data_IF_473693838590
#
_entry.id   IF_473693838590
#
_cell.length_a   1.000
_cell.length_b   1.000
_cell.length_c   1.000
_cell.angle_alpha   90.00
_cell.angle_beta   90.00
_cell.angle_gamma   90.00
#
_symmetry.space_group_name_H-M   'P 1'
#
loop_
_entity.id
_entity.type
_entity.pdbx_description
1 polymer ?
#
# COMPACT_ATOMS: atom_id res chain seq x y z
N UNK A 1 -6.23 7.72 12.39
CA UNK A 1 -5.05 7.03 12.02
C UNK A 1 -5.48 5.70 11.13
N UNK A 2 -6.82 5.25 11.00
CA UNK A 2 -7.10 4.13 11.69
C UNK A 2 -7.60 3.03 9.84
N UNK A 3 -7.84 4.06 8.58
CA UNK A 3 -8.05 3.19 7.54
C UNK A 3 -7.01 2.91 6.68
N UNK A 4 -6.21 3.73 6.46
CA UNK A 4 -5.03 3.21 5.78
C UNK A 4 -3.94 2.19 6.34
N UNK A 5 -4.08 2.01 7.97
CA UNK A 5 -3.50 0.64 8.70
C UNK A 5 -4.01 -0.46 8.25
N UNK A 6 -5.23 -0.58 8.06
CA UNK A 6 -6.26 -1.87 8.08
C UNK A 6 -5.63 -2.39 6.70
N UNK A 7 -5.96 -1.50 5.81
CA UNK A 7 -5.20 -2.11 4.10
C UNK A 7 -4.04 -2.69 4.20
N UNK A 8 -3.10 -1.56 4.98
CA UNK A 8 -1.54 -1.87 5.06
C UNK A 8 -0.93 -2.87 5.73
N UNK A 9 -1.72 -3.43 6.70
CA UNK A 9 -1.94 -4.93 7.45
C UNK A 9 -2.22 -6.14 6.72
N UNK A 10 -3.13 -5.99 6.39
CA UNK A 10 -3.60 -7.07 5.51
C UNK A 10 -2.58 -7.47 4.17
N UNK A 11 -2.52 -6.14 3.44
CA UNK A 11 -1.93 -6.42 1.32
C UNK A 11 -0.40 -6.01 2.23
N UNK A 12 0.32 -5.92 3.11
CA UNK A 12 1.75 -6.28 3.43
C UNK A 12 2.05 -8.39 3.60
N UNK A 13 1.36 -8.67 3.69
CA UNK A 13 1.41 -9.82 4.43
C UNK A 13 1.00 -11.14 3.13
N UNK A 14 0.20 -10.72 2.62
CA UNK A 14 -0.28 -10.85 0.97
C UNK A 14 0.68 -10.76 0.21
N UNK A 15 1.26 -9.91 0.08
CA UNK A 15 2.28 -9.51 -0.76
C UNK A 15 3.71 -10.33 -0.56
N UNK A 16 4.08 -10.37 0.77
CA UNK A 16 5.27 -11.13 1.14
C UNK A 16 4.57 -13.12 1.01
N UNK A 17 3.57 -13.38 1.21
CA UNK A 17 3.41 -14.81 0.72
C UNK A 17 3.40 -14.85 -0.72
N UNK A 18 2.90 -14.03 -1.44
CA UNK A 18 3.00 -14.18 -2.78
C UNK A 18 4.22 -14.54 -3.47
N UNK A 19 5.59 -13.52 -2.88
CA UNK A 19 6.93 -13.09 -3.36
C UNK A 19 7.06 -14.49 -3.18
N UNK A 20 7.24 -15.16 -1.99
CA UNK A 20 7.89 -16.38 -1.65
C UNK A 20 7.00 -17.90 -2.56
N UNK A 21 5.64 -17.75 -2.88
CA UNK A 21 5.44 -18.55 -3.69
C UNK A 21 5.67 -18.53 -5.34
N UNK A 22 6.05 -17.02 -5.50
CA UNK A 22 6.30 -16.85 -7.32
C UNK A 22 7.98 -17.19 -7.31
N UNK A 23 8.68 -17.38 -5.86
CA UNK A 23 10.13 -17.40 -6.01
C UNK A 23 10.12 -19.13 -6.26
N UNK A 24 9.55 -19.82 -5.51
CA UNK A 24 9.49 -21.75 -5.35
C UNK A 24 8.83 -22.10 -6.69
N UNK A 25 7.86 -21.03 -7.38
CA UNK A 25 7.40 -21.52 -8.54
C UNK A 25 8.38 -21.18 -9.49
N UNK A 26 9.27 -20.38 -9.86
CA UNK A 26 10.26 -19.70 -10.53
C UNK A 26 11.42 -21.19 -10.77
N UNK A 27 11.47 -21.13 -9.17
CA UNK A 27 13.05 -22.15 -9.02
C UNK A 27 12.41 -23.75 -9.51
N UNK A 28 11.08 -24.33 -9.16
CA UNK A 28 10.65 -25.23 -9.81
C UNK A 28 10.62 -25.74 -10.94
N UNK A 29 9.91 -24.18 -12.09
CA UNK A 29 9.89 -23.95 -13.38
C UNK A 29 11.22 -24.30 -14.27
N UNK A 30 12.45 -23.82 -13.82
CA UNK A 30 13.41 -23.42 -14.15
C UNK A 30 14.20 -24.56 -14.50
N UNK A 31 13.89 -25.87 -13.10
CA UNK A 31 14.66 -27.03 -12.99
C UNK A 31 14.02 -28.38 -13.97
N UNK A 32 12.60 -28.24 -14.09
CA UNK A 32 11.93 -29.68 -14.01
C UNK A 32 10.98 -29.20 -15.93
N UNK A 33 10.48 -27.73 -16.42
CA UNK A 33 10.23 -27.80 -17.83
C UNK A 33 11.06 -27.43 -18.76
N UNK A 34 11.03 -27.37 -19.89
CA UNK A 34 11.93 -26.83 -21.18
C UNK A 34 10.69 -26.43 -21.91
N UNK A 35 10.91 -24.95 -22.71
CA UNK A 35 9.74 -24.29 -23.77
C UNK A 35 9.30 -22.97 -23.35
N UNK A 36 7.79 -22.97 -23.69
CA UNK A 36 7.01 -21.44 -23.50
C UNK A 36 6.28 -21.45 -22.50
N UNK A 37 6.32 -22.69 -21.44
CA UNK A 37 5.71 -23.08 -20.51
C UNK A 37 6.32 -22.49 -19.37
N UNK A 38 7.81 -22.48 -19.59
CA UNK A 38 8.45 -22.28 -18.16
C UNK A 38 8.48 -20.62 -17.62
N UNK A 39 8.01 -19.57 -18.99
CA UNK A 39 8.14 -18.27 -17.91
C UNK A 39 6.46 -17.51 -17.91
N UNK A 40 5.72 -18.42 -18.72
CA UNK A 40 3.73 -18.27 -18.73
C UNK A 40 3.10 -18.76 -17.45
N UNK A 41 4.38 -19.30 -16.77
CA UNK A 41 3.69 -20.27 -15.86
C UNK A 41 3.67 -19.49 -14.31
N UNK A 42 5.10 -18.98 -14.25
CA UNK A 42 5.26 -17.91 -13.05
C UNK A 42 4.40 -16.56 -13.29
N UNK A 43 4.46 -16.30 -14.49
CA UNK A 43 3.51 -14.71 -14.72
C UNK A 43 2.30 -15.21 -14.44
N UNK A 44 1.34 -16.05 -14.76
CA UNK A 44 0.18 -16.15 -14.52
C UNK A 44 -0.16 -16.74 -12.95
N UNK A 45 0.63 -17.16 -12.21
CA UNK A 45 0.73 -17.29 -10.93
C UNK A 45 0.59 -16.18 -10.31
N UNK A 46 1.80 -15.45 -10.77
CA UNK A 46 1.89 -13.88 -9.79
C UNK A 46 0.42 -12.97 -10.43
N UNK A 47 -0.42 -12.89 -10.95
CA UNK A 47 -1.64 -12.59 -11.78
C UNK A 47 -2.37 -13.27 -10.86
N UNK A 48 -2.58 -14.21 -10.02
CA UNK A 48 -3.48 -14.92 -8.98
C UNK A 48 -3.57 -13.71 -8.05
N UNK A 49 -2.82 -13.58 -7.36
CA UNK A 49 -2.99 -12.73 -5.92
C UNK A 49 -3.43 -11.42 -6.19
N UNK A 50 -3.20 -10.40 -6.97
CA UNK A 50 -3.98 -9.28 -7.16
C UNK A 50 -5.61 -9.65 -7.84
N UNK A 51 -5.54 -10.95 -8.69
CA UNK A 51 -7.24 -11.42 -8.77
C UNK A 51 -7.99 -11.42 -7.22
N UNK A 52 -7.23 -12.39 -6.75
CA UNK A 52 -7.65 -12.63 -4.98
C UNK A 52 -7.74 -11.30 -4.74
N UNK A 53 -7.22 -10.09 -4.40
CA UNK A 53 -7.39 -9.09 -3.92
C UNK A 53 -8.29 -8.08 -4.52
N UNK A 54 -8.31 -8.17 -5.68
CA UNK A 54 -9.90 -7.50 -6.67
C UNK A 54 -11.22 -7.97 -6.09
N UNK A 55 -11.31 -9.30 -5.67
CA UNK A 55 -12.44 -10.21 -4.82
C UNK A 55 -12.32 -9.39 -4.15
N UNK A 56 -11.27 -9.57 -3.20
CA UNK A 56 -11.63 -9.06 -1.81
C UNK A 56 -11.87 -7.49 -1.08
N UNK A 57 -11.75 -7.09 -1.97
CA UNK A 57 -12.05 -5.42 -1.96
C UNK A 57 -13.35 -5.14 -1.78
N UNK A 58 -14.18 -5.78 -2.92
CA UNK A 58 -15.49 -5.36 -2.26
C UNK A 58 -15.97 -6.00 -1.13
N UNK A 59 -15.53 -6.39 0.32
CA UNK A 59 -16.03 -7.04 1.25
C UNK A 59 -15.13 -6.32 2.12
N UNK A 60 -14.37 -5.42 1.97
CA UNK A 60 -13.43 -4.70 2.59
C UNK A 60 -14.83 -3.11 2.85
N UNK A 61 -14.67 -2.85 4.32
CA UNK A 61 -15.77 -1.88 4.48
C UNK A 61 -14.83 -0.35 4.02
N UNK A 62 -15.27 0.79 3.43
CA UNK A 62 -14.76 1.73 3.37
C UNK A 62 -14.48 2.77 3.89
N UNK A 63 -13.08 3.48 3.88
CA UNK A 63 -12.79 4.02 5.08
C UNK A 63 -13.83 5.21 5.50
N UNK A 64 -14.01 5.02 7.01
CA UNK A 64 -14.20 6.18 7.26
C UNK A 64 -14.41 7.90 7.04
N UNK A 65 -12.81 8.15 6.99
CA UNK A 65 -12.77 9.62 6.12
C UNK A 65 -13.01 9.49 4.98
N UNK A 66 -12.89 8.57 4.11
CA UNK A 66 -13.74 8.83 2.91
C UNK A 66 -15.45 9.08 3.06
N UNK A 67 -15.94 8.80 3.50
CA UNK A 67 -17.49 8.43 3.97
C UNK A 67 -17.50 9.99 4.36
N UNK A 68 -16.86 10.12 5.30
CA UNK A 68 -17.18 11.65 6.08
C UNK A 68 -16.61 12.99 5.17
N UNK A 69 -16.21 12.30 3.62
CA UNK A 69 -15.73 13.51 2.85
C UNK A 69 -16.44 13.29 1.56
N UNK A 70 -17.38 12.47 2.18
CA UNK A 70 -19.11 12.47 1.00
C UNK A 70 -19.83 12.93 1.42
N UNK A 71 -19.72 13.54 2.76
CA UNK A 71 -21.09 13.95 3.74
C UNK A 71 -22.15 12.94 3.81
N UNK A 72 -21.43 11.61 4.37
CA UNK A 72 -22.42 10.67 4.84
C UNK A 72 -21.09 9.99 5.88
N UNK A 73 -22.12 11.34 6.91
CA UNK A 73 -21.73 11.11 8.21
C UNK A 73 -22.29 9.68 9.03
N UNK A 74 -23.50 9.27 9.06
CA UNK A 74 -24.08 7.83 9.64
C UNK A 74 -23.46 6.88 9.02
N UNK A 75 -22.96 6.77 8.33
CA UNK A 75 -22.31 5.45 7.77
C UNK A 75 -21.07 5.44 7.97
N UNK A 76 -20.51 6.55 8.21
CA UNK A 76 -19.38 6.45 8.75
C UNK A 76 -19.35 6.21 10.58
N UNK A 77 -20.10 6.69 11.28
CA UNK A 77 -20.18 6.29 12.65
C UNK A 77 -20.54 4.98 12.58
N UNK A 78 -21.56 4.25 11.98
CA UNK A 78 -21.44 2.92 11.71
C UNK A 78 -20.36 1.73 11.62
N UNK A 79 -19.68 2.49 10.99
CA UNK A 79 -18.22 2.06 10.75
C UNK A 79 -17.46 2.10 12.07
N UNK A 80 -17.24 3.12 12.64
CA UNK A 80 -16.97 3.91 13.88
C UNK A 80 -17.37 2.94 15.00
N UNK A 81 -18.26 2.77 15.16
CA UNK A 81 -19.07 1.41 16.22
C UNK A 81 -18.57 0.11 15.77
N UNK A 82 -18.18 0.40 14.87
CA UNK A 82 -18.47 -1.22 14.54
C UNK A 82 -16.90 -1.70 14.63
N UNK A 83 -15.73 -0.90 14.45
CA UNK A 83 -14.42 -1.76 14.39
C UNK A 83 -13.99 -0.90 15.76
N UNK A 84 -14.12 0.52 16.11
CA UNK A 84 -13.82 1.22 17.38
C UNK A 84 -14.71 1.23 18.86
N UNK A 85 -15.64 1.14 18.86
CA UNK A 85 -16.93 1.37 19.91
C UNK A 85 -16.99 0.14 19.85
N UNK A 86 -16.74 -1.14 19.51
CA UNK A 86 -17.14 -2.81 20.00
C UNK A 86 -18.88 -3.09 20.00
N UNK A 87 -18.83 -2.25 19.29
CA UNK A 87 -20.72 -2.37 19.26
C UNK A 87 -21.54 -1.59 19.98
N UNK A 88 -21.18 -0.51 20.37
CA UNK A 88 -21.82 0.65 21.34
C UNK A 88 -22.31 1.95 20.54
N UNK A 89 -23.33 2.19 20.24
CA UNK A 89 -23.53 3.45 19.44
C UNK A 89 -23.06 5.18 20.10
N UNK A 90 -22.97 4.54 21.56
CA UNK A 90 -23.37 5.90 22.69
C UNK A 90 -21.78 6.18 23.16
N UNK A 91 -21.06 4.93 22.76
CA UNK A 91 -19.29 5.29 23.42
C UNK A 91 -18.77 6.78 22.73
N UNK A 92 -18.55 7.34 24.08
CA UNK A 92 -17.97 8.66 23.76
C UNK A 92 -16.41 8.67 23.49
N UNK A 93 -15.79 7.68 22.84
CA UNK A 93 -14.69 7.73 22.19
C UNK A 93 -14.79 7.81 20.89
N UNK A 94 -16.38 6.97 20.57
CA UNK A 94 -16.41 7.11 18.77
C UNK A 94 -16.92 8.36 18.10
N UNK A 95 -17.76 8.75 19.51
CA UNK A 95 -18.36 10.25 19.06
C UNK A 95 -17.25 11.16 19.16
N UNK A 96 -16.19 11.36 20.16
CA UNK A 96 -14.85 12.05 19.70
C UNK A 96 -14.40 11.60 18.54
N UNK A 97 -13.81 10.77 18.13
CA UNK A 97 -12.94 10.39 17.09
C UNK A 97 -13.81 10.44 15.47
N UNK A 98 -15.14 10.78 15.75
CA UNK A 98 -15.93 11.20 14.44
C UNK A 98 -16.04 13.22 14.24
N UNK A 99 -15.75 13.77 15.64
CA UNK A 99 -15.70 14.57 15.68
C UNK A 99 -14.56 15.67 15.01
N UNK A 100 -13.11 14.68 15.66
CA UNK A 100 -12.02 15.11 15.23
C UNK A 100 -11.49 14.46 13.66
N UNK A 101 -12.17 13.56 13.11
CA UNK A 101 -11.82 13.36 11.27
C UNK A 101 -12.15 14.14 11.25
N UNK A 102 -13.99 15.09 11.53
CA UNK A 102 -14.48 15.92 10.76
C UNK A 102 -13.96 16.89 10.64
N UNK A 103 -13.24 18.13 12.23
CA UNK A 103 -12.67 18.93 12.01
C UNK A 103 -11.68 18.76 11.23
N UNK A 104 -10.78 18.01 11.27
CA UNK A 104 -9.45 17.89 10.31
C UNK A 104 -9.36 17.72 9.32
N UNK A 105 -10.66 17.12 8.35
CA UNK A 105 -10.85 17.23 7.23
C UNK A 105 -11.38 18.58 6.62
N UNK A 106 -12.56 19.42 7.66
CA UNK A 106 -12.56 20.96 7.06
C UNK A 106 -11.32 21.51 7.29
N UNK A 107 -10.34 21.72 7.88
CA UNK A 107 -9.08 22.04 8.39
C UNK A 107 -8.53 21.83 6.68
N UNK A 108 -8.01 20.80 6.47
CA UNK A 108 -7.51 20.36 5.23
C UNK A 108 -8.20 20.66 4.10
N UNK A 109 -9.60 21.10 3.69
CA UNK A 109 -10.14 21.27 2.89
C UNK A 109 -9.97 23.13 2.34
N UNK A 110 -10.27 23.82 3.56
CA UNK A 110 -9.83 24.98 3.66
C UNK A 110 -8.45 25.40 3.11
N UNK A 111 -7.87 24.83 3.88
CA UNK A 111 -6.34 24.68 3.41
C UNK A 111 -6.00 24.31 2.01
N UNK A 112 -6.67 23.69 1.45
CA UNK A 112 -6.37 22.97 -0.26
C UNK A 112 -6.78 23.80 -1.25
N UNK A 113 -8.26 24.36 -0.47
CA UNK A 113 -8.81 25.39 -1.45
C UNK A 113 -8.25 26.97 -2.02
N UNK A 114 -7.09 27.03 -1.02
CA UNK A 114 -5.62 27.85 -1.56
C UNK A 114 -4.79 27.59 -1.90
N UNK A 115 -4.20 26.32 -1.57
CA UNK A 115 -3.13 26.20 -1.89
C UNK A 115 -3.15 24.07 -2.23
N UNK A 116 -3.01 24.40 -4.03
CA UNK A 116 -2.57 23.16 -4.22
C UNK A 116 -1.37 22.89 -4.03
N UNK A 117 -1.13 21.96 -5.55
CA UNK A 117 0.55 21.64 -5.27
C UNK A 117 1.69 22.35 -4.89
N UNK A 118 1.75 23.56 -4.85
CA UNK A 118 2.87 24.21 -4.39
C UNK A 118 2.58 24.76 -3.05
N UNK A 119 1.76 24.08 -2.23
CA UNK A 119 1.91 24.04 -0.69
C UNK A 119 3.45 23.50 -0.79
N UNK A 120 3.71 22.27 -0.71
CA UNK A 120 4.78 21.52 -0.78
C UNK A 120 5.99 22.29 -0.63
N UNK A 121 5.71 23.42 -1.81
CA UNK A 121 7.32 23.97 -1.59
C UNK A 121 7.62 25.47 -1.02
N UNK A 122 5.97 26.04 -0.42
CA UNK A 122 5.42 27.34 -0.17
C UNK A 122 6.28 27.58 0.92
N UNK A 123 6.73 26.62 1.97
CA UNK A 123 6.73 26.75 3.12
C UNK A 123 8.12 26.20 3.74
N UNK A 124 9.27 27.55 4.12
CA UNK A 124 10.66 26.44 4.63
C UNK A 124 10.62 24.61 5.51
N UNK A 125 9.84 24.81 6.20
CA UNK A 125 9.19 23.42 7.06
C UNK A 125 8.67 22.47 5.95
N UNK A 126 8.22 22.36 4.88
CA UNK A 126 7.17 21.48 3.78
C UNK A 126 8.38 21.52 2.75
N UNK A 127 9.31 22.69 2.30
CA UNK A 127 10.59 21.94 1.84
C UNK A 127 11.36 20.82 2.62
N UNK A 128 11.85 21.15 3.55
CA UNK A 128 12.49 20.19 4.25
C UNK A 128 11.80 18.94 4.20
N UNK A 129 10.59 18.80 4.58
CA UNK A 129 9.76 17.74 4.49
C UNK A 129 10.12 17.28 3.19
N UNK A 130 9.81 18.11 1.97
CA UNK A 130 9.63 17.42 0.61
C UNK A 130 11.08 16.87 0.38
N UNK A 131 12.14 17.24 0.31
CA UNK A 131 13.43 17.23 0.49
C UNK A 131 13.70 15.82 1.39
N UNK A 132 13.22 15.45 2.42
CA UNK A 132 13.37 14.36 3.06
C UNK A 132 12.86 13.07 2.61
N UNK A 133 11.59 13.30 1.74
CA UNK A 133 10.94 12.26 1.41
C UNK A 133 11.38 11.74 -0.04
N UNK A 134 11.80 12.98 -0.87
CA UNK A 134 12.36 12.49 -1.61
C UNK A 134 13.93 11.99 -1.98
N UNK A 135 14.41 12.15 -1.06
CA UNK A 135 16.03 11.70 -0.85
C UNK A 135 16.02 10.37 -0.18
N UNK A 136 14.54 10.39 0.83
CA UNK A 136 14.65 8.93 1.07
C UNK A 136 14.17 7.32 0.20
N UNK A 137 13.15 8.24 -0.72
CA UNK A 137 12.72 7.38 -2.09
C UNK A 137 14.19 7.20 -2.86
N UNK A 138 14.86 8.35 -2.89
CA UNK A 138 16.18 7.93 -4.14
C UNK A 138 17.56 6.83 -3.28
N UNK A 139 17.55 7.75 -2.00
CA UNK A 139 18.46 6.40 -1.20
C UNK A 139 18.26 4.97 -1.09
N UNK A 140 16.67 4.79 -0.76
CA UNK A 140 15.85 3.51 -1.06
C UNK A 140 16.05 2.81 -2.27
N UNK A 141 15.82 3.41 -3.51
CA UNK A 141 16.32 2.83 -4.48
C UNK A 141 17.63 3.03 -5.68
N UNK A 142 18.43 3.41 -4.99
CA UNK A 142 19.88 4.20 -4.92
C UNK A 142 20.76 2.90 -3.98
N UNK A 143 20.21 2.39 -3.31
CA UNK A 143 20.64 0.85 -2.88
C UNK A 143 20.90 -0.48 -3.63
N UNK A 144 20.49 -0.45 -4.60
CA UNK A 144 20.71 -1.41 -5.97
C UNK A 144 19.51 -2.51 -5.79
N UNK A 145 18.98 -2.86 -4.84
CA UNK A 145 18.28 -3.93 -4.69
C UNK A 145 17.54 -4.79 -6.09
N UNK A 146 17.30 -3.33 -7.27
CA UNK A 146 17.26 -3.20 -8.85
C UNK A 146 18.34 -4.11 -9.47
N UNK A 147 19.52 -3.30 -8.89
CA UNK A 147 19.80 -3.75 -9.97
C UNK A 147 21.04 -4.90 -9.57
N UNK A 148 20.65 -5.72 -8.32
CA UNK A 148 21.33 -6.90 -7.88
C UNK A 148 20.72 -7.73 -8.46
N UNK A 149 19.47 -7.84 -8.47
CA UNK A 149 18.67 -8.88 -8.91
C UNK A 149 18.53 -9.10 -10.07
N UNK A 150 18.31 -7.79 -11.25
CA UNK A 150 18.56 -8.28 -12.73
C UNK A 150 20.03 -8.47 -12.97
N UNK A 151 21.23 -8.34 -12.59
CA UNK A 151 22.38 -8.05 -12.83
C UNK A 151 22.77 -9.58 -12.54
N UNK A 152 22.46 -9.86 -11.35
CA UNK A 152 23.17 -11.21 -10.69
C UNK A 152 23.73 -12.09 -11.59
N UNK A 153 22.55 -12.49 -12.34
CA UNK A 153 22.75 -14.01 -13.70
C UNK A 153 23.83 -13.64 -14.61
N UNK A 154 23.84 -12.39 -15.01
CA UNK A 154 25.17 -12.14 -15.83
C UNK A 154 26.56 -11.89 -15.52
N UNK A 155 26.54 -11.31 -14.14
CA UNK A 155 27.87 -11.11 -13.57
C UNK A 155 28.45 -12.74 -12.97
N UNK A 156 27.50 -13.63 -12.85
CA UNK A 156 28.17 -14.64 -12.35
C UNK A 156 28.25 -15.60 -13.05
N UNK A 157 27.45 -15.42 -14.52
CA UNK A 157 28.09 -15.85 -15.78
C UNK A 157 29.42 -14.91 -15.94
N UNK A 158 29.78 -13.56 -15.88
CA UNK A 158 30.69 -13.07 -16.21
C UNK A 158 32.47 -13.95 -15.75
N UNK A 159 31.94 -13.86 -14.30
CA UNK A 159 32.58 -14.59 -13.51
C UNK A 159 33.57 -16.58 -13.36
N UNK A 160 32.62 -17.51 -14.79
CA UNK A 160 32.45 -18.16 -15.10
C UNK A 160 31.81 -19.30 -14.27
N UNK A 161 31.03 -18.63 -13.33
CA UNK A 161 30.27 -19.89 -12.61
C UNK A 161 28.65 -19.77 -13.56
N UNK A 162 29.14 -20.79 -14.57
CA UNK A 162 27.98 -21.53 -15.11
C UNK A 162 27.34 -22.47 -14.44
N UNK A 163 26.09 -22.43 -14.05
CA UNK A 163 25.15 -23.05 -13.63
C UNK A 163 23.60 -22.74 -14.47
#
# INVERSE_FOLDING_TARGET
MGAGSNVANVTAPLLITEAIIAAWTCFGTLNNLSGDLQWRLPMGLQCLMPGILLIVIWFIPESPRWLISKERHEDARKVLVKYHGNGDENDAFVRWELADISNTLQLERSAAANNGWKELVRTKGNRKRCYLILATAFFSQCSGNGLVSYYLSVILNSIGIEE
#
